data_IF_896021952722
#
_entry.id   IF_896021952722
#
_cell.length_a   1.000
_cell.length_b   1.000
_cell.length_c   1.000
_cell.angle_alpha   90.00
_cell.angle_beta   90.00
_cell.angle_gamma   90.00
#
_symmetry.space_group_name_H-M   'P 1'
#
loop_
_entity.id
_entity.type
_entity.pdbx_description
1 polymer ?
#
# COMPACT_ATOMS: atom_id res chain seq x y z
N UNK A 1 -16.58 -13.23 -18.44
CA UNK A 1 -15.90 -12.10 -17.82
C UNK A 1 -16.82 -10.77 -17.89
N UNK A 2 -17.08 -9.99 -16.87
CA UNK A 2 -18.57 -9.11 -16.85
C UNK A 2 -18.44 -8.67 -15.27
N UNK A 3 -18.68 -9.62 -14.18
CA UNK A 3 -19.58 -9.47 -13.33
C UNK A 3 -18.75 -8.16 -12.32
N UNK A 4 -17.43 -8.42 -11.96
CA UNK A 4 -17.12 -7.49 -11.11
C UNK A 4 -16.97 -6.20 -11.84
N UNK A 5 -16.79 -5.68 -12.96
CA UNK A 5 -16.90 -4.29 -12.85
C UNK A 5 -18.09 -3.70 -12.93
N UNK A 6 -19.53 -4.32 -12.53
CA UNK A 6 -20.66 -3.66 -12.26
C UNK A 6 -20.58 -3.32 -10.93
N UNK A 7 -20.14 -4.24 -10.39
CA UNK A 7 -20.00 -3.59 -8.54
C UNK A 7 -19.21 -2.39 -8.37
N UNK A 8 -17.82 -2.33 -9.20
CA UNK A 8 -16.99 -1.03 -9.05
C UNK A 8 -17.63 0.13 -9.63
N UNK A 9 -18.75 0.02 -10.64
CA UNK A 9 -19.37 0.89 -11.22
C UNK A 9 -20.73 1.78 -10.17
N UNK A 10 -21.42 0.34 -9.19
CA UNK A 10 -21.73 0.82 -8.39
C UNK A 10 -21.54 1.75 -6.77
N UNK A 11 -20.28 1.54 -6.44
CA UNK A 11 -19.80 2.56 -5.63
C UNK A 11 -19.02 3.75 -6.22
N UNK A 12 -18.50 3.83 -7.03
CA UNK A 12 -17.95 4.62 -7.77
C UNK A 12 -18.20 5.05 -8.81
N UNK A 13 -19.38 5.94 -9.17
CA UNK A 13 -20.13 6.42 -10.46
C UNK A 13 -19.51 7.57 -10.95
N UNK A 14 -18.71 6.94 -12.32
CA UNK A 14 -17.34 8.50 -13.06
C UNK A 14 -16.74 8.09 -13.48
N UNK A 15 -15.77 6.53 -12.60
CA UNK A 15 -14.66 6.15 -13.31
C UNK A 15 -14.45 5.70 -14.45
N UNK A 16 -13.44 6.49 -15.36
CA UNK A 16 -12.87 5.94 -16.57
C UNK A 16 -12.47 3.85 -15.86
N UNK A 17 -12.71 3.23 -16.77
CA UNK A 17 -12.12 1.64 -16.79
C UNK A 17 -10.46 2.33 -16.59
N UNK A 18 -10.08 1.05 -15.56
CA UNK A 18 -8.46 1.47 -15.28
C UNK A 18 -8.19 0.72 -16.91
N UNK A 19 -6.67 1.68 -17.02
CA UNK A 19 -5.94 0.57 -18.34
C UNK A 19 -5.53 -0.09 -17.94
N UNK A 20 -5.47 -1.23 -19.32
CA UNK A 20 -4.03 -2.03 -18.88
C UNK A 20 -3.17 -1.67 -18.72
N UNK A 21 -2.03 -2.11 -18.24
CA UNK A 21 -1.12 -1.49 -18.22
C UNK A 21 0.25 -1.29 -19.03
N UNK A 22 0.01 -2.11 -20.52
CA UNK A 22 0.93 -1.93 -21.28
C UNK A 22 -0.48 -0.84 -22.37
N UNK A 23 -1.12 -0.51 -21.87
CA UNK A 23 -1.91 0.75 -22.58
C UNK A 23 -1.81 2.17 -21.71
N UNK A 24 -1.22 2.06 -20.83
CA UNK A 24 -1.57 3.40 -19.87
C UNK A 24 -0.69 4.54 -20.19
N UNK A 25 -1.28 5.63 -20.83
CA UNK A 25 -0.90 6.72 -21.05
C UNK A 25 0.09 7.54 -20.20
N UNK A 26 0.58 8.68 -20.59
CA UNK A 26 1.35 9.45 -19.63
C UNK A 26 0.25 10.49 -18.80
N UNK A 27 0.63 10.97 -17.18
CA UNK A 27 -0.19 11.77 -16.38
C UNK A 27 -0.88 10.85 -15.29
N UNK A 28 -1.73 11.12 -15.05
CA UNK A 28 -2.71 10.90 -13.34
C UNK A 28 -3.71 9.39 -14.39
N UNK A 29 -3.36 8.12 -13.76
CA UNK A 29 -3.90 7.15 -14.16
C UNK A 29 -4.51 6.02 -13.11
N UNK A 30 -5.41 5.31 -13.15
CA UNK A 30 -5.87 4.46 -11.82
C UNK A 30 -5.45 3.01 -12.62
N UNK A 31 -4.54 1.96 -12.08
CA UNK A 31 -4.02 1.18 -12.47
C UNK A 31 -4.63 0.03 -11.46
N UNK A 32 -4.95 -0.89 -12.02
CA UNK A 32 -5.02 -2.11 -11.09
C UNK A 32 -4.59 -4.09 -11.41
N UNK A 33 -3.77 -4.09 -10.49
CA UNK A 33 -3.49 -5.24 -10.94
C UNK A 33 -2.90 -6.29 -9.55
N UNK A 34 -1.95 -7.34 -9.37
CA UNK A 34 -1.49 -8.10 -8.04
C UNK A 34 -0.12 -7.85 -7.66
N UNK A 35 -0.10 -7.26 -6.25
CA UNK A 35 1.17 -6.53 -5.81
C UNK A 35 2.09 -7.94 -5.68
N UNK A 36 3.02 -7.58 -6.10
CA UNK A 36 4.33 -8.23 -6.00
C UNK A 36 5.46 -7.73 -5.50
N UNK A 37 5.98 -8.61 -4.58
CA UNK A 37 7.73 -8.12 -4.10
C UNK A 37 8.72 -7.34 -4.90
N UNK A 38 9.04 -6.00 -4.75
CA UNK A 38 10.49 -5.95 -5.99
C UNK A 38 11.59 -7.10 -5.16
N UNK A 39 12.88 -6.24 -5.01
CA UNK A 39 13.86 -6.82 -4.36
C UNK A 39 13.48 -7.44 -3.32
N UNK A 40 14.00 -9.12 -3.10
CA UNK A 40 13.90 -9.29 -1.84
C UNK A 40 14.75 -9.19 -0.62
N UNK A 41 16.08 -8.25 -0.96
CA UNK A 41 16.31 -7.61 0.03
C UNK A 41 15.99 -6.88 0.40
N UNK A 42 14.58 -5.96 -0.12
CA UNK A 42 14.18 -4.32 -0.08
C UNK A 42 12.88 -5.12 1.00
N UNK A 43 12.47 -6.12 1.40
CA UNK A 43 10.88 -6.22 2.03
C UNK A 43 10.77 -6.17 3.58
N UNK A 44 9.38 -5.58 3.43
CA UNK A 44 9.20 -5.58 4.70
C UNK A 44 8.64 -6.30 5.02
N UNK A 45 8.72 -6.32 6.76
CA UNK A 45 7.87 -7.35 7.93
C UNK A 45 7.41 -6.54 8.85
N UNK A 46 6.13 -7.30 8.96
CA UNK A 46 5.39 -6.74 10.39
C UNK A 46 5.54 -7.22 11.33
N UNK A 47 5.77 -6.16 12.53
CA UNK A 47 6.79 -6.36 13.79
C UNK A 47 5.64 -7.69 14.74
N UNK A 48 3.71 -7.85 14.15
CA UNK A 48 3.30 -8.42 15.11
C UNK A 48 3.18 -9.96 14.45
N UNK A 49 3.93 -9.99 13.54
CA UNK A 49 3.56 -10.95 12.94
C UNK A 49 4.32 -12.12 12.07
N UNK A 50 5.46 -11.26 11.68
CA UNK A 50 6.48 -11.54 10.92
C UNK A 50 5.97 -11.45 9.41
N UNK A 51 5.14 -11.32 8.93
CA UNK A 51 4.80 -11.57 7.86
C UNK A 51 5.27 -10.78 6.56
N UNK A 52 5.51 -10.57 5.86
CA UNK A 52 6.05 -10.11 4.59
C UNK A 52 5.32 -9.20 4.24
N UNK A 53 5.18 -7.70 3.79
CA UNK A 53 4.41 -6.98 3.62
C UNK A 53 5.35 -5.38 2.17
N UNK A 54 4.45 -4.88 1.25
CA UNK A 54 4.55 -4.17 0.94
C UNK A 54 4.40 -2.80 1.17
N UNK A 55 3.51 -2.86 2.23
CA UNK A 55 3.06 -1.53 3.12
C UNK A 55 2.72 -1.97 4.86
N UNK A 56 3.10 -1.37 5.54
CA UNK A 56 2.79 -1.77 6.86
C UNK A 56 1.82 -0.30 7.63
N UNK A 57 0.39 -0.72 8.01
CA UNK A 57 0.28 0.62 8.94
C UNK A 57 -0.25 0.18 9.82
N UNK A 58 1.02 0.71 11.09
CA UNK A 58 1.06 0.12 12.26
C UNK A 58 -0.33 1.41 13.54
N UNK A 59 -0.78 0.98 14.40
CA UNK A 59 -1.49 2.14 14.89
C UNK A 59 -1.12 1.02 16.80
N UNK A 60 -0.63 1.89 17.75
CA UNK A 60 -0.59 1.66 18.83
C UNK A 60 -1.52 2.16 20.01
N UNK A 61 -1.98 2.17 20.54
CA UNK A 61 -2.38 2.75 21.87
C UNK A 61 -2.25 1.86 23.59
N UNK A 62 -2.34 3.00 24.76
CA UNK A 62 -1.80 2.70 26.19
C UNK A 62 -3.49 1.63 26.26
N UNK A 63 -3.09 0.74 27.39
CA UNK A 63 -4.78 0.42 27.82
C UNK A 63 -5.46 1.08 28.47
N UNK A 64 -6.65 0.96 28.18
CA UNK A 64 -7.46 2.49 28.91
C UNK A 64 -8.08 3.46 28.28
N UNK A 65 -7.07 3.69 27.13
CA UNK A 65 -7.54 5.06 26.57
C UNK A 65 -8.71 4.46 25.81
N UNK A 66 -9.91 5.19 26.08
CA UNK A 66 -11.24 5.01 25.16
C UNK A 66 -10.38 6.31 24.47
N UNK A 67 -10.63 5.70 22.87
CA UNK A 67 -9.75 7.04 21.45
C UNK A 67 -11.56 7.63 21.89
N UNK A 68 -11.63 8.98 22.70
CA UNK A 68 -12.82 10.04 22.47
C UNK A 68 -11.91 11.30 21.20
N UNK A 69 -12.04 11.50 20.29
CA UNK A 69 -11.58 11.73 19.30
C UNK A 69 -11.93 13.83 20.13
N UNK A 70 -10.80 13.91 20.80
CA UNK A 70 -10.93 15.19 21.60
C UNK A 70 -9.88 16.16 21.30
N UNK A 71 -10.41 16.82 20.38
CA UNK A 71 -9.79 18.67 19.80
C UNK A 71 -9.11 19.25 21.05
N UNK A 72 -7.70 18.92 21.12
CA UNK A 72 -6.76 20.38 21.64
C UNK A 72 -6.90 19.62 23.62
N UNK A 73 -5.47 19.30 23.68
CA UNK A 73 -4.22 19.74 24.51
C UNK A 73 -3.19 19.16 24.43
N UNK A 74 -1.84 20.07 24.70
CA UNK A 74 -0.72 19.53 24.98
C UNK A 74 -0.30 18.76 25.69
N UNK A 75 0.17 17.14 25.36
CA UNK A 75 0.32 15.76 26.32
C UNK A 75 1.43 15.38 25.44
N UNK A 76 2.02 14.84 25.56
CA UNK A 76 3.63 14.23 24.93
C UNK A 76 3.01 13.61 23.77
N UNK A 77 2.73 13.07 22.56
CA UNK A 77 2.83 12.87 21.78
C UNK A 77 2.22 11.30 21.82
N UNK A 78 2.84 10.20 22.83
CA UNK A 78 2.60 9.43 23.12
C UNK A 78 1.57 8.93 23.72
N UNK A 79 0.85 9.90 24.65
CA UNK A 79 -0.08 9.20 25.75
C UNK A 79 -1.35 9.05 24.95
N UNK A 80 -1.88 9.27 23.95
CA UNK A 80 -2.71 8.84 23.10
C UNK A 80 -3.07 7.84 22.05
N UNK A 81 -1.90 7.67 21.91
CA UNK A 81 -1.57 6.05 20.55
C UNK A 81 -0.94 6.93 19.31
N UNK A 82 -0.33 6.25 18.77
CA UNK A 82 0.89 6.25 17.85
C UNK A 82 0.32 5.60 16.91
N UNK A 83 0.91 6.46 15.75
CA UNK A 83 0.32 5.47 13.82
C UNK A 83 1.45 6.21 13.29
N UNK A 84 2.24 4.87 12.81
CA UNK A 84 3.29 5.05 11.55
C UNK A 84 3.04 4.18 10.23
N UNK A 85 3.32 4.30 9.56
CA UNK A 85 3.18 3.73 8.25
C UNK A 85 4.84 3.79 7.41
N UNK A 86 4.83 2.28 6.77
CA UNK A 86 6.28 1.63 6.35
C UNK A 86 5.69 1.42 5.34
N UNK A 87 6.36 1.55 3.82
CA UNK A 87 5.92 1.36 2.54
C UNK A 87 7.42 1.43 2.11
N UNK A 88 7.50 0.28 1.46
CA UNK A 88 8.31 -0.24 0.11
C UNK A 88 7.99 0.31 -1.20
N UNK A 89 8.75 0.40 -2.29
CA UNK A 89 8.19 0.37 -3.97
C UNK A 89 8.19 -0.89 -4.25
N UNK A 90 7.16 -1.75 -5.17
CA UNK A 90 6.70 -2.84 -5.59
C UNK A 90 6.18 -2.97 -6.83
N UNK A 91 5.86 -3.81 -7.44
CA UNK A 91 5.43 -4.12 -8.45
C UNK A 91 4.12 -4.37 -8.50
N UNK A 92 3.42 -3.71 -9.43
CA UNK A 92 1.88 -4.13 -9.87
C UNK A 92 2.25 -5.00 -11.04
N UNK A 93 1.19 -6.39 -11.40
CA UNK A 93 1.22 -7.10 -12.37
C UNK A 93 -0.09 -7.26 -12.65
N UNK A 94 -0.41 -6.90 -14.19
CA UNK A 94 -1.79 -7.57 -14.60
C UNK A 94 -1.19 -8.32 -15.92
N UNK A 95 -2.33 -8.90 -17.14
CA UNK A 95 -2.51 -10.02 -17.59
C UNK A 95 -1.55 -8.99 -19.28
N UNK A 96 -1.56 -7.85 -19.02
CA UNK A 96 -0.97 -6.65 -20.32
C UNK A 96 0.76 -6.64 -19.47
N UNK A 97 0.99 -6.83 -18.20
CA UNK A 97 2.24 -6.17 -18.20
C UNK A 97 2.22 -5.79 -16.54
N UNK A 98 3.27 -5.62 -16.27
CA UNK A 98 3.90 -4.66 -14.48
C UNK A 98 4.09 -3.67 -15.06
N UNK A 99 4.08 -3.07 -13.73
CA UNK A 99 4.47 -1.72 -13.07
C UNK A 99 5.13 -1.24 -12.19
N UNK A 100 6.04 -0.56 -11.68
CA UNK A 100 6.35 -0.37 -10.87
C UNK A 100 5.89 0.98 -10.09
N UNK A 101 5.15 0.44 -9.11
CA UNK A 101 4.71 0.97 -8.03
C UNK A 101 5.67 2.07 -7.31
N UNK A 102 6.10 3.42 -7.36
CA UNK A 102 7.06 4.52 -6.63
C UNK A 102 5.79 4.77 -5.36
N UNK A 103 6.33 4.56 -4.39
CA UNK A 103 5.18 4.84 -2.80
C UNK A 103 6.35 5.65 -1.82
N UNK A 104 5.52 6.81 -1.26
CA UNK A 104 5.82 7.99 -0.33
C UNK A 104 6.50 6.59 0.74
N UNK A 105 7.93 6.49 1.07
CA UNK A 105 8.33 5.65 2.26
C UNK A 105 8.08 6.84 3.57
N UNK A 106 7.65 6.08 5.07
CA UNK A 106 7.00 6.27 5.79
C UNK A 106 8.16 6.23 6.76
N UNK A 107 8.17 5.97 7.91
CA UNK A 107 8.58 6.20 9.14
C UNK A 107 9.09 4.30 9.46
N UNK A 108 10.09 3.97 10.55
CA UNK A 108 10.30 2.95 10.68
C UNK A 108 9.52 2.53 11.27
N UNK A 109 8.39 1.18 11.41
CA UNK A 109 7.69 0.51 12.36
C UNK A 109 8.08 -0.42 13.22
N UNK A 110 9.28 -0.60 13.00
CA UNK A 110 10.18 -1.26 14.17
C UNK A 110 10.50 -1.07 14.67
N UNK A 111 11.22 0.19 14.59
CA UNK A 111 11.48 0.80 16.05
C UNK A 111 10.23 2.01 16.59
N UNK A 112 9.34 2.20 16.23
CA UNK A 112 8.19 2.92 16.65
C UNK A 112 7.80 1.44 17.47
N UNK A 113 7.42 0.33 17.38
CA UNK A 113 6.97 -0.66 17.96
C UNK A 113 7.70 -1.32 19.50
N UNK A 114 8.94 -0.91 18.84
CA UNK A 114 9.94 -1.42 19.98
C UNK A 114 9.91 -0.08 21.05
N UNK A 115 9.90 1.39 20.47
CA UNK A 115 9.24 1.80 21.43
C UNK A 115 8.26 1.90 22.56
N UNK A 116 7.30 1.59 21.86
CA UNK A 116 6.10 1.87 22.39
C UNK A 116 5.66 0.41 23.53
N UNK A 117 6.73 -0.80 23.13
CA UNK A 117 6.51 -1.90 23.99
C UNK A 117 7.43 -1.17 25.12
N UNK A 118 8.35 -0.79 25.08
CA UNK A 118 9.16 -0.19 26.22
C UNK A 118 8.46 0.65 27.03
N UNK A 119 7.77 1.60 26.76
CA UNK A 119 7.18 2.47 27.31
C UNK A 119 5.51 1.88 28.13
N UNK A 120 4.89 0.91 27.36
CA UNK A 120 3.54 0.56 27.59
C UNK A 120 3.37 -0.78 27.64
N UNK A 121 4.99 -1.83 27.83
CA UNK A 121 4.83 -3.12 28.10
C UNK A 121 4.15 -3.95 28.11
N UNK A 122 3.50 -5.15 28.58
CA UNK A 122 2.38 -6.05 27.98
C UNK A 122 0.90 -5.97 27.45
N UNK A 123 0.87 -4.21 28.25
CA UNK A 123 -0.46 -4.22 28.48
C UNK A 123 -1.17 -3.40 26.95
N UNK A 124 0.21 -3.20 26.36
CA UNK A 124 0.23 -2.29 24.67
C UNK A 124 -0.61 -2.76 23.77
N UNK A 125 -1.99 -2.18 23.43
CA UNK A 125 -2.34 -2.77 22.15
C UNK A 125 -1.86 -2.38 20.67
N UNK A 126 -1.83 -2.79 19.64
CA UNK A 126 -1.34 -2.94 18.76
C UNK A 126 -2.06 -3.39 17.35
N UNK A 127 -2.27 -3.01 16.84
CA UNK A 127 -3.04 -3.13 15.23
C UNK A 127 -2.29 -3.07 14.32
N UNK A 128 -2.19 -3.87 13.08
CA UNK A 128 -1.36 -3.87 12.08
C UNK A 128 -2.30 -3.84 10.83
N UNK A 129 -2.71 -3.06 9.57
CA UNK A 129 -2.70 -3.40 8.39
C UNK A 129 -2.25 -3.28 6.98
N UNK A 130 -1.67 -4.46 6.33
CA UNK A 130 -0.50 -4.90 5.51
C UNK A 130 -1.28 -5.08 4.00
N UNK A 131 -0.63 -4.29 3.77
CA UNK A 131 -0.59 -4.51 2.29
C UNK A 131 0.03 -5.71 1.27
N UNK A 132 -0.07 -7.13 1.41
CA UNK A 132 0.46 -8.22 1.04
C UNK A 132 0.68 -8.38 -0.66
N UNK A 133 2.18 -9.07 -0.72
CA UNK A 133 2.44 -9.78 -2.14
C UNK A 133 1.11 -10.63 -2.52
N UNK A 134 0.51 -10.90 -3.92
CA UNK A 134 -0.32 -11.59 -4.18
C UNK A 134 -2.03 -11.10 -3.89
N UNK A 135 -1.89 -9.62 -2.92
CA UNK A 135 -3.30 -8.94 -3.44
C UNK A 135 -3.98 -7.89 -4.47
N UNK A 136 -4.92 -8.19 -4.56
CA UNK A 136 -5.36 -7.44 -5.81
C UNK A 136 -5.99 -5.86 -5.39
N UNK A 137 -5.14 -4.97 -6.11
CA UNK A 137 -5.12 -3.42 -5.65
C UNK A 137 -5.63 -2.54 -6.71
N UNK A 138 -6.13 -1.72 -6.62
CA UNK A 138 -6.14 -0.34 -7.55
C UNK A 138 -5.22 0.48 -6.92
N UNK A 139 -4.67 0.95 -8.14
CA UNK A 139 -3.53 2.35 -7.45
C UNK A 139 -3.26 3.02 -8.56
N UNK A 140 -3.84 4.57 -7.65
CA UNK A 140 -4.16 5.93 -8.28
C UNK A 140 -2.64 6.77 -8.18
N UNK A 141 -1.91 7.14 -9.25
CA UNK A 141 -1.03 7.57 -9.53
C UNK A 141 -0.73 8.70 -10.84
N UNK A 142 0.84 8.88 -11.04
CA UNK A 142 1.21 10.00 -11.91
C UNK A 142 2.10 9.33 -12.67
N UNK A 143 2.56 8.28 -13.83
CA UNK A 143 3.16 8.07 -14.81
C UNK A 143 4.26 8.88 -14.41
N UNK A 144 4.93 8.62 -14.15
CA UNK A 144 6.80 9.10 -14.10
C UNK A 144 7.57 8.98 -15.30
N UNK A 145 7.41 7.59 -15.81
CA UNK A 145 8.04 6.95 -16.67
C UNK A 145 7.55 5.95 -17.61
N UNK A 146 7.55 5.91 -18.62
CA UNK A 146 7.11 4.79 -20.05
C UNK A 146 8.18 4.11 -20.55
N UNK A 147 8.70 2.72 -20.56
CA UNK A 147 9.76 2.44 -20.85
C UNK A 147 9.67 1.93 -22.00
N UNK A 148 8.67 2.63 -22.73
CA UNK A 148 7.99 1.83 -23.92
C UNK A 148 9.09 0.78 -25.09
N UNK A 149 9.05 -0.17 -25.45
CA UNK A 149 9.28 -0.71 -26.67
C UNK A 149 11.01 -0.63 -27.10
N UNK A 150 11.69 -0.96 -26.31
CA UNK A 150 12.96 -0.97 -26.53
C UNK A 150 13.89 -2.65 -26.85
N UNK A 151 14.69 -2.79 -27.89
CA UNK A 151 15.45 -3.72 -27.59
C UNK A 151 15.24 -5.17 -26.81
N UNK A 152 14.74 -6.28 -27.39
CA UNK A 152 14.35 -7.25 -26.76
C UNK A 152 15.32 -7.77 -25.44
N UNK A 153 16.94 -7.04 -25.64
CA UNK A 153 17.94 -7.37 -24.88
C UNK A 153 17.99 -6.35 -23.21
N UNK A 154 16.97 -5.68 -23.50
CA UNK A 154 16.94 -4.34 -22.92
C UNK A 154 15.90 -3.84 -22.08
N UNK A 155 14.66 -4.84 -21.63
CA UNK A 155 13.31 -4.72 -20.99
C UNK A 155 13.88 -4.88 -19.78
N UNK A 156 13.38 -3.32 -19.22
CA UNK A 156 13.49 -4.15 -17.12
C UNK A 156 12.12 -4.63 -17.68
N UNK A 157 12.00 -5.57 -16.38
CA UNK A 157 10.84 -6.16 -15.81
C UNK A 157 9.61 -5.71 -16.03
N UNK A 158 9.60 -3.96 -16.01
CA UNK A 158 8.11 -3.32 -15.92
C UNK A 158 8.03 -2.07 -17.18
N UNK A 159 6.91 -2.14 -17.58
CA UNK A 159 6.87 -1.23 -18.45
C UNK A 159 6.98 -0.05 -18.45
N UNK A 160 6.18 0.57 -17.64
CA UNK A 160 5.90 2.37 -16.71
C UNK A 160 6.49 2.01 -15.24
N UNK A 161 6.62 3.37 -14.84
CA UNK A 161 6.95 3.86 -13.32
C UNK A 161 5.90 4.66 -12.91
N UNK A 162 5.15 4.23 -11.68
CA UNK A 162 3.92 5.38 -11.40
C UNK A 162 4.43 5.72 -9.56
N UNK A 163 4.61 6.44 -9.84
CA UNK A 163 4.23 7.36 -8.35
C UNK A 163 2.56 7.26 -7.67
N UNK A 164 2.77 6.31 -6.60
CA UNK A 164 1.64 5.87 -6.37
C UNK A 164 0.99 7.30 -5.01
N UNK A 165 -0.40 7.81 -5.51
CA UNK A 165 -1.26 8.99 -4.92
C UNK A 165 -2.12 7.96 -3.60
N UNK A 166 -2.34 7.33 -4.54
CA UNK A 166 -3.44 6.04 -3.27
C UNK A 166 -3.55 4.63 -4.02
N UNK A 167 -4.07 3.98 -2.95
CA UNK A 167 -3.67 2.21 -3.15
C UNK A 167 -5.14 1.83 -2.43
N UNK A 168 -5.59 1.04 -3.11
CA UNK A 168 -7.33 0.94 -2.56
C UNK A 168 -7.11 -0.77 -2.96
N UNK A 169 -7.20 -1.41 -1.53
CA UNK A 169 -7.35 -2.86 -1.82
C UNK A 169 -8.96 -3.21 -1.97
N UNK A 170 -8.69 -4.07 -3.32
CA UNK A 170 -9.76 -4.88 -4.13
C UNK A 170 -10.26 -5.75 -2.95
N UNK A 171 -11.44 -5.94 -2.48
CA UNK A 171 -12.20 -7.36 -1.49
C UNK A 171 -12.05 -8.43 -2.85
N UNK A 172 -11.07 -9.75 -1.94
CA UNK A 172 -11.27 -10.64 -2.79
C UNK A 172 -12.64 -11.17 -2.92
N UNK A 173 -13.23 -10.83 -3.84
CA UNK A 173 -14.73 -11.27 -3.75
C UNK A 173 -14.99 -12.66 -4.07
N UNK A 174 -15.40 -13.47 -3.11
CA UNK A 174 -15.49 -14.92 -3.14
C UNK A 174 -15.50 -15.34 -4.60
N UNK A 175 -14.97 -16.41 -4.87
CA UNK A 175 -14.95 -16.86 -6.23
C UNK A 175 -16.26 -18.26 -5.66
#
# INVERSE_FOLDING_TARGET
MGLWSSLLRRLFPGYPRAPEIASAGAGQVELVGVVELGDVDDELRCPLTDARACVVYYSASAPGVTSRSYGGVLGNALDVGARTREARDFVLRDDSGAALIRVQRGGDVNEMHRRMIEHYGLDLRAETDLLLPGERVAVRGEVLEQIGGGSPHRRGPHLLVLAAADIIRLADGDG
#
